data_IF_547261080902
#
_entry.id   IF_547261080902
#
_cell.length_a   1.000
_cell.length_b   1.000
_cell.length_c   1.000
_cell.angle_alpha   90.00
_cell.angle_beta   90.00
_cell.angle_gamma   90.00
#
_symmetry.space_group_name_H-M   'P 1'
#
loop_
_entity.id
_entity.type
_entity.pdbx_description
1 polymer ?
#
# COMPACT_ATOMS: atom_id res chain seq x y z
N UNK A 1 15.53 1.77 31.46
CA UNK A 1 14.55 1.25 30.67
C UNK A 1 13.60 2.41 30.22
N UNK A 2 14.13 2.78 29.36
CA UNK A 2 13.18 3.92 27.82
C UNK A 2 11.59 4.04 28.45
N UNK A 3 11.30 5.31 28.34
CA UNK A 3 9.68 5.09 27.75
C UNK A 3 9.07 6.36 27.14
N UNK A 4 8.36 5.50 26.50
CA UNK A 4 7.68 6.23 25.26
C UNK A 4 6.19 6.49 25.84
N UNK A 5 5.90 7.21 25.63
CA UNK A 5 4.33 7.39 25.70
C UNK A 5 3.21 8.05 24.53
N UNK A 6 1.88 7.34 24.50
CA UNK A 6 0.77 8.17 23.35
C UNK A 6 -0.36 8.50 24.29
N UNK A 7 -0.42 10.07 23.94
CA UNK A 7 -1.35 10.22 24.35
C UNK A 7 -2.56 10.42 23.10
N UNK A 8 -3.58 10.06 23.17
CA UNK A 8 -4.68 10.27 22.52
C UNK A 8 -6.04 11.15 23.20
N UNK A 9 -6.00 12.29 22.15
CA UNK A 9 -7.47 13.37 22.66
C UNK A 9 -8.36 13.17 20.78
N UNK A 10 -9.21 12.57 21.66
CA UNK A 10 -10.59 12.03 20.84
C UNK A 10 -11.52 12.73 20.71
N UNK A 11 -12.21 13.56 19.70
CA UNK A 11 -13.49 14.39 19.58
C UNK A 11 -14.06 13.92 18.50
N UNK A 12 -15.25 14.88 17.92
CA UNK A 12 -16.22 14.16 16.99
C UNK A 12 -15.73 14.71 15.59
N UNK A 13 -15.64 13.49 14.55
CA UNK A 13 -14.78 13.54 13.84
C UNK A 13 -12.97 13.88 13.71
N UNK A 14 -12.65 13.94 15.29
CA UNK A 14 -11.23 14.54 14.90
C UNK A 14 -10.54 13.47 16.19
N UNK A 15 -9.56 13.12 15.72
CA UNK A 15 -8.04 12.79 16.63
C UNK A 15 -6.78 13.32 16.42
N UNK A 16 -6.33 13.52 17.97
CA UNK A 16 -4.80 14.23 17.68
C UNK A 16 -4.45 12.68 18.91
N UNK A 17 -3.10 11.63 18.05
CA UNK A 17 -2.15 11.24 18.75
C UNK A 17 -0.52 11.64 19.41
N UNK A 18 -0.37 11.81 19.93
CA UNK A 18 0.68 12.52 20.73
C UNK A 18 1.78 11.80 20.97
N UNK A 19 3.30 11.29 20.53
CA UNK A 19 4.42 11.01 21.31
C UNK A 19 4.94 11.56 22.05
N UNK A 20 5.66 11.26 23.16
CA UNK A 20 6.26 11.35 24.04
C UNK A 20 7.63 10.33 24.76
N UNK A 21 8.39 11.09 25.66
CA UNK A 21 9.15 10.26 26.13
C UNK A 21 10.71 10.35 25.30
N UNK A 22 11.52 8.86 25.70
CA UNK A 22 12.33 8.58 24.80
C UNK A 22 12.45 8.13 23.69
N UNK A 23 11.71 9.19 22.66
CA UNK A 23 11.99 8.56 21.22
C UNK A 23 12.85 9.44 20.89
N UNK A 24 13.54 8.58 19.44
CA UNK A 24 14.95 8.62 18.54
C UNK A 24 14.24 10.12 18.30
N UNK A 25 14.85 11.28 18.47
CA UNK A 25 15.21 12.60 17.91
C UNK A 25 16.07 13.03 16.70
N UNK A 26 17.03 12.07 16.83
CA UNK A 26 17.85 12.00 15.62
C UNK A 26 17.72 11.62 14.39
N UNK A 27 18.77 11.52 13.45
CA UNK A 27 18.16 10.31 12.24
C UNK A 27 17.91 9.34 12.50
N UNK A 28 16.80 8.63 11.70
CA UNK A 28 15.96 7.44 11.96
C UNK A 28 15.99 7.19 10.14
N UNK A 29 16.60 5.49 10.16
CA UNK A 29 16.46 5.74 8.58
C UNK A 29 15.06 4.31 8.25
N UNK A 30 14.13 5.05 7.40
CA UNK A 30 13.20 4.53 6.75
C UNK A 30 12.94 3.10 6.56
N UNK A 31 12.55 2.44 6.90
CA UNK A 31 12.49 0.51 6.77
C UNK A 31 12.63 0.06 5.42
N UNK A 32 12.31 0.75 4.65
CA UNK A 32 12.05 1.02 2.90
C UNK A 32 13.07 2.14 2.28
N UNK A 33 13.54 1.85 1.61
CA UNK A 33 14.71 2.54 0.78
C UNK A 33 15.63 3.27 1.53
N UNK A 34 16.02 3.27 2.82
CA UNK A 34 17.03 3.72 3.62
C UNK A 34 17.11 4.72 3.38
N UNK A 35 16.45 5.85 3.04
CA UNK A 35 16.03 7.16 3.38
C UNK A 35 16.13 7.71 5.01
N UNK A 36 17.48 8.70 5.03
CA UNK A 36 17.22 9.09 6.49
C UNK A 36 16.62 10.57 6.94
N UNK A 37 15.75 10.36 7.86
CA UNK A 37 14.93 10.87 8.58
C UNK A 37 14.62 11.59 9.68
N UNK A 38 13.76 12.48 10.18
CA UNK A 38 13.76 13.12 11.34
C UNK A 38 12.55 13.42 12.05
N UNK A 39 11.82 13.11 12.78
CA UNK A 39 10.73 13.59 13.83
C UNK A 39 10.01 14.83 13.50
N UNK A 40 9.42 15.70 13.11
CA UNK A 40 9.22 17.05 12.67
C UNK A 40 7.74 17.26 13.37
N UNK A 41 6.93 16.47 13.65
CA UNK A 41 5.60 16.79 14.23
C UNK A 41 5.40 15.56 14.94
N UNK A 42 5.76 15.74 16.51
CA UNK A 42 5.64 14.54 17.35
C UNK A 42 3.85 14.11 17.52
N UNK A 43 2.97 14.44 16.73
CA UNK A 43 1.27 14.71 16.73
C UNK A 43 1.06 14.19 15.60
N UNK A 44 0.53 13.27 15.15
CA UNK A 44 -0.51 12.64 14.59
C UNK A 44 -1.72 13.49 14.77
N UNK A 45 -2.40 14.03 13.57
CA UNK A 45 -4.12 15.05 13.55
C UNK A 45 -4.47 13.85 12.33
N UNK A 46 -5.81 13.61 12.69
CA UNK A 46 -6.67 12.41 12.08
C UNK A 46 -8.25 13.64 11.99
N UNK A 47 -8.63 14.18 10.33
CA UNK A 47 -9.95 14.39 10.21
C UNK A 47 -11.00 13.48 9.50
N UNK A 48 -12.00 13.23 9.81
CA UNK A 48 -12.58 12.33 9.22
C UNK A 48 -14.27 12.44 9.74
N UNK A 49 -15.00 13.19 8.07
CA UNK A 49 -16.48 13.31 8.56
C UNK A 49 -16.98 11.60 8.43
N UNK A 50 -18.12 11.92 9.71
CA UNK A 50 -18.92 10.91 10.37
C UNK A 50 -18.48 9.36 10.84
N UNK A 51 -16.87 9.65 11.29
CA UNK A 51 -16.45 8.84 11.89
C UNK A 51 -16.55 9.64 14.04
N UNK A 52 -17.02 8.95 14.96
CA UNK A 52 -17.02 9.43 16.37
C UNK A 52 -15.61 8.89 16.88
N UNK A 53 -14.75 9.46 16.55
CA UNK A 53 -13.49 8.73 17.16
C UNK A 53 -13.18 8.77 19.20
N UNK A 54 -14.05 9.43 19.84
CA UNK A 54 -14.20 9.32 20.73
C UNK A 54 -14.64 7.29 21.39
N UNK A 55 -14.93 6.66 19.92
CA UNK A 55 -15.70 5.52 20.14
C UNK A 55 -14.96 4.65 19.79
N UNK A 56 -13.68 4.80 18.79
CA UNK A 56 -12.83 4.08 18.35
C UNK A 56 -12.07 2.69 19.49
N UNK A 57 -12.30 1.66 19.57
CA UNK A 57 -11.41 0.74 19.72
C UNK A 57 -9.62 1.06 20.44
N UNK A 58 -9.34 1.17 21.41
CA UNK A 58 -7.78 1.69 22.39
C UNK A 58 -6.96 0.86 21.65
N UNK A 59 -7.47 -0.29 21.15
CA UNK A 59 -6.10 -1.33 20.29
C UNK A 59 -6.27 -0.67 18.64
N UNK A 60 -7.07 -0.35 18.34
CA UNK A 60 -6.52 0.67 16.51
C UNK A 60 -5.94 1.86 16.90
N UNK A 61 -6.26 2.41 18.56
CA UNK A 61 -5.56 3.61 18.41
C UNK A 61 -4.16 3.32 19.13
N UNK A 62 -3.87 2.51 19.69
CA UNK A 62 -2.59 1.43 19.83
C UNK A 62 -1.85 1.61 18.46
N UNK A 63 -2.89 1.02 17.70
CA UNK A 63 -2.18 -0.01 16.19
C UNK A 63 -1.74 1.30 15.61
N UNK A 64 -2.57 2.28 15.52
CA UNK A 64 -2.19 3.45 14.80
C UNK A 64 -1.19 4.58 15.32
N UNK A 65 -1.23 4.47 16.32
CA UNK A 65 0.65 5.30 17.37
C UNK A 65 1.56 4.22 16.80
N UNK A 66 1.95 3.09 17.15
CA UNK A 66 2.96 2.35 16.88
C UNK A 66 2.88 2.43 15.16
N UNK A 67 2.32 2.22 14.33
CA UNK A 67 2.06 2.64 12.70
C UNK A 67 2.83 4.00 12.45
N UNK A 68 2.42 4.88 12.77
CA UNK A 68 2.14 6.23 12.67
C UNK A 68 4.21 7.09 13.30
N UNK A 69 4.36 6.13 14.20
CA UNK A 69 5.78 6.71 14.86
C UNK A 69 6.47 5.27 15.28
N UNK A 70 6.90 4.56 14.35
CA UNK A 70 7.58 2.97 14.23
C UNK A 70 9.02 3.40 14.27
N UNK A 71 9.41 3.74 13.33
CA UNK A 71 10.48 4.58 12.99
C UNK A 71 11.57 5.02 13.91
N UNK A 72 10.69 5.80 15.00
CA UNK A 72 11.59 6.78 15.96
C UNK A 72 10.78 5.67 17.51
N UNK A 73 10.74 4.71 17.45
CA UNK A 73 10.14 3.73 18.50
C UNK A 73 11.78 2.95 18.53
N UNK A 74 12.51 3.06 19.69
CA UNK A 74 13.28 2.67 20.69
C UNK A 74 13.56 0.82 19.72
N UNK A 75 14.38 0.41 19.42
CA UNK A 75 14.90 -0.28 18.93
C UNK A 75 15.12 -1.92 20.16
N UNK A 76 15.43 -1.42 21.28
CA UNK A 76 15.62 -2.27 22.54
C UNK A 76 14.96 -1.95 23.75
N UNK A 77 14.40 -2.59 24.84
CA UNK A 77 14.31 -2.28 26.19
C UNK A 77 13.93 -1.04 26.16
N UNK A 78 12.30 -0.70 25.61
CA UNK A 78 11.25 0.66 26.37
C UNK A 78 10.32 -0.44 26.79
N UNK A 79 9.64 0.97 27.71
CA UNK A 79 8.21 0.96 27.96
C UNK A 79 7.47 1.89 27.33
N UNK A 80 6.16 1.15 26.30
CA UNK A 80 5.19 2.09 25.55
C UNK A 80 3.69 2.42 26.44
N UNK A 81 3.71 3.05 27.00
CA UNK A 81 2.53 3.30 28.08
C UNK A 81 2.04 4.14 27.24
N UNK A 82 0.24 3.98 27.22
CA UNK A 82 -0.80 4.32 26.43
C UNK A 82 -1.81 5.24 27.68
N UNK A 83 -2.60 6.45 27.54
CA UNK A 83 -2.83 7.23 28.16
C UNK A 83 -4.83 6.46 27.82
N UNK A 84 -4.72 5.34 26.93
CA UNK A 84 -5.85 4.57 27.18
C UNK A 84 -5.61 3.23 27.52
N UNK A 85 -6.54 1.93 27.51
CA UNK A 85 -6.44 0.44 28.06
C UNK A 85 -5.89 0.35 26.87
N UNK A 86 -5.15 -1.15 26.98
CA UNK A 86 -4.78 -2.06 25.76
C UNK A 86 -5.14 -3.42 26.32
N UNK A 87 -5.55 -4.02 24.96
CA UNK A 87 -5.67 -5.76 25.16
C UNK A 87 -4.66 -6.60 25.40
N UNK A 88 -4.40 -7.54 26.09
CA UNK A 88 -3.79 -8.71 25.89
C UNK A 88 -2.89 -9.19 24.69
N UNK A 89 -4.09 -9.37 23.92
CA UNK A 89 -3.25 -9.58 22.36
C UNK A 89 -2.66 -8.63 21.44
N UNK A 90 -3.41 -7.37 21.84
CA UNK A 90 -2.10 -6.38 21.14
C UNK A 90 -0.66 -6.26 21.69
N UNK A 91 -0.60 -6.03 23.05
CA UNK A 91 0.42 -6.28 23.87
C UNK A 91 1.41 -7.46 23.40
N UNK A 92 0.33 -8.77 23.20
CA UNK A 92 1.56 -9.78 22.91
C UNK A 92 1.70 -9.87 21.29
N UNK A 93 1.18 -9.04 20.80
CA UNK A 93 1.43 -9.14 19.44
C UNK A 93 2.53 -8.31 18.83
N UNK A 94 2.60 -6.52 19.55
CA UNK A 94 3.93 -5.73 19.55
C UNK A 94 5.41 -6.52 20.47
N UNK A 95 4.53 -6.96 21.64
CA UNK A 95 6.29 -7.94 21.72
C UNK A 95 6.98 -8.86 21.16
N UNK A 96 6.28 -9.20 20.00
CA UNK A 96 7.07 -10.12 19.00
C UNK A 96 8.60 -9.60 18.81
N UNK A 97 9.84 -10.61 18.54
CA UNK A 97 10.94 -10.02 18.13
C UNK A 97 10.97 -9.20 16.82
N UNK A 98 10.01 -9.42 15.92
CA UNK A 98 10.45 -8.72 14.88
C UNK A 98 9.10 -7.74 14.57
N UNK A 99 8.47 -7.38 15.74
CA UNK A 99 7.42 -6.34 15.79
C UNK A 99 8.26 -4.77 16.55
N UNK A 100 8.41 -5.06 17.89
CA UNK A 100 9.21 -4.50 18.91
C UNK A 100 9.92 -5.29 19.53
N UNK A 101 11.22 -5.33 19.65
CA UNK A 101 12.31 -6.68 20.43
C UNK A 101 12.17 -5.68 21.82
N UNK A 102 11.80 -6.36 22.46
CA UNK A 102 11.88 -5.65 24.40
C UNK A 102 11.20 -4.96 25.22
N UNK A 103 9.97 -4.48 24.20
CA UNK A 103 9.09 -3.39 24.19
C UNK A 103 8.21 -4.44 25.88
N UNK A 104 7.89 -3.30 26.36
CA UNK A 104 6.66 -3.96 27.47
C UNK A 104 5.62 -2.66 27.23
N UNK A 105 4.37 -2.97 27.23
CA UNK A 105 3.17 -2.34 26.77
C UNK A 105 2.64 -2.24 27.91
N UNK A 106 2.13 -0.83 28.50
CA UNK A 106 1.24 -0.50 29.31
C UNK A 106 -0.15 0.19 29.21
N UNK A 107 -1.04 0.25 29.50
CA UNK A 107 -2.09 1.37 29.48
C UNK A 107 -2.65 1.23 31.11
N UNK A 108 -3.95 2.49 30.29
CA UNK A 108 -4.94 3.24 31.50
C UNK A 108 -6.46 1.69 31.96
N UNK A 109 -5.84 0.87 31.60
CA UNK A 109 -6.42 -0.77 32.03
C UNK A 109 -6.56 -1.75 30.78
N UNK A 110 -7.51 -2.44 30.76
CA UNK A 110 -7.47 -3.24 29.60
C UNK A 110 -8.57 -3.35 28.97
N UNK A 111 -8.28 -3.23 27.30
CA UNK A 111 -9.36 -2.99 26.71
C UNK A 111 -10.07 -4.17 26.34
N UNK A 112 -10.91 -3.80 25.86
CA UNK A 112 -12.35 -4.86 25.83
C UNK A 112 -12.08 -5.57 24.51
N UNK A 113 -12.92 -6.72 23.75
CA UNK A 113 -12.73 -7.51 22.37
C UNK A 113 -13.20 -6.40 21.32
N UNK A 114 -12.02 -6.82 20.06
CA UNK A 114 -12.55 -5.38 19.06
C UNK A 114 -13.96 -5.88 18.23
N UNK A 115 -14.51 -5.19 18.27
CA UNK A 115 -15.96 -5.95 17.56
C UNK A 115 -15.92 -4.35 16.42
N UNK A 116 -15.76 -4.88 14.93
CA UNK A 116 -15.72 -4.12 13.98
C UNK A 116 -17.32 -3.45 13.65
N UNK A 117 -17.11 -2.47 13.38
CA UNK A 117 -18.33 -1.11 12.65
C UNK A 117 -18.37 -1.16 11.39
N UNK A 118 -17.72 -1.67 10.37
CA UNK A 118 -18.14 -1.67 8.86
C UNK A 118 -17.39 -3.09 8.68
N UNK A 119 -17.54 -3.64 7.75
CA UNK A 119 -17.66 -5.49 7.51
C UNK A 119 -16.21 -5.10 6.90
N UNK A 120 -16.39 -4.86 5.31
CA UNK A 120 -14.97 -4.69 4.68
C UNK A 120 -14.83 -3.22 3.91
N UNK A 121 -13.85 -2.72 3.87
CA UNK A 121 -13.71 -1.39 2.70
C UNK A 121 -12.42 -1.48 2.55
N UNK A 122 -12.19 -0.95 1.13
CA UNK A 122 -10.85 -0.59 -0.08
C UNK A 122 -10.19 0.54 0.45
N UNK A 123 -9.14 0.01 1.34
CA UNK A 123 -7.56 0.95 1.07
C UNK A 123 -7.12 1.59 -0.17
N UNK A 124 -8.02 2.72 -0.81
CA UNK A 124 -8.01 3.48 -1.62
C UNK A 124 -7.06 4.88 -1.94
N UNK A 125 -6.07 4.60 -3.03
CA UNK A 125 -5.23 5.43 -2.91
C UNK A 125 -5.04 5.98 -4.41
N UNK A 126 -5.67 6.00 -5.17
CA UNK A 126 -6.16 6.29 -6.66
C UNK A 126 -5.43 5.54 -7.81
N UNK A 127 -4.03 5.04 -7.24
CA UNK A 127 -3.46 4.30 -8.64
C UNK A 127 -3.92 2.97 -8.93
N UNK A 128 -3.55 2.69 -10.86
CA UNK A 128 -4.22 1.65 -10.89
C UNK A 128 -4.68 0.14 -10.17
N UNK A 129 -3.79 0.03 -8.91
CA UNK A 129 -4.04 -1.39 -8.10
C UNK A 129 -4.93 -1.12 -7.02
N UNK A 130 -5.17 0.23 -6.59
CA UNK A 130 -6.72 0.29 -5.84
C UNK A 130 -7.91 0.37 -6.55
N UNK A 131 -7.95 0.79 -7.61
CA UNK A 131 -8.68 0.97 -8.52
C UNK A 131 -8.98 -0.04 -8.76
N UNK A 132 -8.37 -1.23 -9.70
CA UNK A 132 -8.39 -2.56 -10.21
C UNK A 132 -9.43 -3.26 -8.86
N UNK A 133 -8.98 -2.60 -7.50
CA UNK A 133 -9.76 -3.40 -6.38
C UNK A 133 -11.38 -2.96 -6.49
N UNK A 134 -11.36 -1.54 -6.84
CA UNK A 134 -13.02 -0.83 -6.73
C UNK A 134 -13.41 -1.46 -7.92
N UNK A 135 -13.12 -1.96 -9.01
CA UNK A 135 -13.89 -2.28 -9.88
C UNK A 135 -14.06 -3.99 -10.03
N UNK A 136 -13.19 -4.20 -9.30
CA UNK A 136 -13.53 -6.07 -8.40
C UNK A 136 -14.11 -6.26 -7.82
N UNK A 137 -14.68 -5.73 -6.77
CA UNK A 137 -15.10 -5.14 -5.55
C UNK A 137 -16.33 -4.32 -5.44
N UNK A 138 -17.44 -4.20 -6.32
CA UNK A 138 -18.38 -2.83 -6.49
C UNK A 138 -19.23 -2.74 -5.33
N UNK A 139 -19.69 -1.62 -4.81
CA UNK A 139 -20.53 -1.43 -3.36
C UNK A 139 -19.95 -1.87 -2.36
N UNK A 140 -18.46 -1.87 -2.08
CA UNK A 140 -17.42 -2.13 -1.35
C UNK A 140 -17.22 -0.50 -1.48
N UNK A 141 -17.08 0.28 0.04
CA UNK A 141 -16.86 1.47 0.45
C UNK A 141 -15.52 1.77 0.42
N UNK A 142 -15.12 2.81 0.28
CA UNK A 142 -13.47 3.34 -0.38
C UNK A 142 -13.10 4.47 0.99
N UNK A 143 -11.66 3.48 0.84
CA UNK A 143 -11.06 4.91 2.33
C UNK A 143 -10.26 5.45 2.01
N UNK A 144 -9.87 6.85 1.58
CA UNK A 144 -9.00 7.08 1.09
C UNK A 144 -8.07 8.46 2.30
N UNK A 145 -6.60 8.33 1.81
CA UNK A 145 -5.88 9.24 2.63
C UNK A 145 -5.38 10.53 1.89
N UNK A 146 -6.02 11.96 2.32
CA UNK A 146 -5.79 13.16 1.75
C UNK A 146 -5.00 14.03 2.98
N UNK A 147 -3.98 14.63 2.85
CA UNK A 147 -3.20 15.30 3.84
C UNK A 147 -4.11 16.62 4.34
N UNK A 148 -4.11 17.02 5.39
CA UNK A 148 -4.61 17.71 6.44
C UNK A 148 -4.59 19.29 5.32
N UNK A 149 -5.83 20.13 5.03
CA UNK A 149 -5.92 21.35 4.19
C UNK A 149 -4.56 22.84 4.77
N UNK A 150 -4.33 22.47 6.09
CA UNK A 150 -3.30 23.41 6.75
C UNK A 150 -1.86 22.84 5.94
N UNK A 151 -1.95 22.20 5.49
CA UNK A 151 -0.35 21.46 4.51
C UNK A 151 -0.11 22.75 3.26
N UNK A 152 1.09 23.11 3.23
CA UNK A 152 1.61 23.86 2.31
C UNK A 152 1.88 23.38 1.10
N UNK A 153 1.97 21.85 0.91
CA UNK A 153 2.11 21.07 -0.12
C UNK A 153 0.62 21.24 -1.30
N UNK A 154 1.08 21.64 -2.21
CA UNK A 154 -0.27 22.09 -3.49
C UNK A 154 -1.06 20.79 -3.41
N UNK A 155 -1.69 20.30 -2.78
CA UNK A 155 -2.79 19.39 -2.70
C UNK A 155 -3.59 18.59 -3.86
N UNK A 156 -3.33 18.52 -5.12
CA UNK A 156 -4.60 17.96 -5.78
C UNK A 156 -4.51 16.66 -5.89
N UNK A 157 -5.68 16.81 -5.15
CA UNK A 157 -6.42 15.40 -4.87
C UNK A 157 -7.27 15.28 -6.07
N UNK A 158 -7.08 14.69 -7.06
CA UNK A 158 -8.03 13.82 -7.86
C UNK A 158 -8.60 13.34 -7.29
N UNK A 159 -8.46 11.99 -6.54
CA UNK A 159 -8.80 11.05 -5.78
C UNK A 159 -10.04 11.67 -5.03
N UNK A 160 -10.04 12.89 -4.14
CA UNK A 160 -11.09 13.54 -3.48
C UNK A 160 -12.04 13.46 -4.24
N UNK A 161 -12.43 14.53 -5.34
CA UNK A 161 -12.82 15.02 -6.52
C UNK A 161 -13.53 14.01 -6.65
N UNK A 162 -13.27 12.58 -7.13
CA UNK A 162 -14.08 10.89 -7.37
C UNK A 162 -14.70 10.75 -6.24
N UNK A 163 -14.48 10.75 -5.30
CA UNK A 163 -14.64 9.93 -3.79
C UNK A 163 -16.00 10.60 -2.94
N UNK A 164 -15.48 11.46 -3.06
CA UNK A 164 -16.87 12.77 -2.76
C UNK A 164 -18.34 12.62 -2.87
N UNK A 165 -18.32 12.19 -4.22
CA UNK A 165 -19.73 12.07 -4.90
C UNK A 165 -20.44 10.67 -4.56
N UNK A 166 -19.85 9.91 -3.75
CA UNK A 166 -20.16 8.48 -3.22
C UNK A 166 -20.39 8.93 -1.24
N UNK A 167 -21.60 9.29 -0.85
CA UNK A 167 -21.77 9.37 0.74
C UNK A 167 -21.38 7.87 1.68
N UNK A 168 -21.42 6.64 0.42
CA UNK A 168 -20.81 5.86 1.94
C UNK A 168 -19.02 5.47 1.73
N UNK A 169 -18.40 6.41 1.20
CA UNK A 169 -16.67 6.56 0.52
C UNK A 169 -16.04 7.55 2.16
N UNK A 170 -15.19 6.83 2.44
CA UNK A 170 -14.37 8.16 3.87
C UNK A 170 -13.37 8.26 3.28
N UNK A 171 -13.18 9.92 3.41
CA UNK A 171 -11.82 10.83 3.03
C UNK A 171 -11.54 10.81 4.23
N UNK A 172 -10.35 10.68 4.78
CA UNK A 172 -9.73 10.81 6.27
C UNK A 172 -8.39 12.02 5.76
N UNK A 173 -8.38 13.20 6.75
CA UNK A 173 -7.69 14.15 6.05
C UNK A 173 -6.62 14.31 7.45
N UNK A 174 -5.35 14.07 7.50
CA UNK A 174 -4.47 13.59 7.63
C UNK A 174 -3.24 14.32 7.90
N UNK A 175 -2.08 14.28 8.97
CA UNK A 175 -0.46 14.92 8.44
C UNK A 175 0.57 13.39 8.54
N UNK A 176 0.03 12.28 8.26
CA UNK A 176 0.82 10.93 8.75
C UNK A 176 2.09 11.37 7.85
N UNK A 177 2.01 11.69 6.36
CA UNK A 177 3.06 11.91 5.63
C UNK A 177 4.16 13.62 5.60
N UNK A 178 3.42 14.24 6.77
CA UNK A 178 4.47 15.05 7.34
C UNK A 178 4.94 14.57 8.79
N UNK A 179 4.96 14.17 9.30
CA UNK A 179 5.54 13.41 10.75
C UNK A 179 6.79 13.86 10.52
N UNK A 180 7.75 13.34 9.44
CA UNK A 180 8.78 12.88 9.19
C UNK A 180 9.35 14.55 7.98
N UNK A 181 10.95 14.85 8.11
CA UNK A 181 11.36 15.60 7.53
C UNK A 181 11.43 15.22 6.19
N UNK A 182 11.49 13.62 5.50
CA UNK A 182 11.24 12.93 4.43
C UNK A 182 9.46 12.73 4.17
N UNK A 183 8.91 13.42 2.96
CA UNK A 183 7.93 13.08 2.99
C UNK A 183 7.70 11.48 2.46
N UNK A 184 6.48 10.68 3.01
CA UNK A 184 6.32 9.39 2.55
C UNK A 184 5.55 8.43 3.53
N UNK A 185 4.57 7.27 3.50
CA UNK A 185 4.37 6.94 4.92
C UNK A 185 5.95 6.52 5.86
N UNK A 186 5.88 6.48 7.14
CA UNK A 186 6.44 5.64 7.95
C UNK A 186 6.90 4.46 7.91
N UNK A 187 6.01 4.34 7.65
CA UNK A 187 5.99 2.26 7.12
C UNK A 187 5.04 1.90 5.89
N UNK A 188 5.38 1.00 5.63
CA UNK A 188 4.10 0.79 4.31
C UNK A 188 2.72 0.03 4.82
N UNK A 189 2.49 -0.44 6.11
CA UNK A 189 1.48 -0.44 6.31
C UNK A 189 0.38 0.63 7.38
N UNK A 190 1.85 1.45 7.06
CA UNK A 190 0.91 2.68 7.58
C UNK A 190 -0.46 3.39 6.96
N UNK A 191 0.06 2.93 5.53
CA UNK A 191 -1.07 2.93 4.92
C UNK A 191 -2.57 2.90 4.67
N UNK A 192 -2.26 1.86 5.74
CA UNK A 192 -3.63 1.14 6.36
C UNK A 192 -4.01 1.90 7.67
N UNK A 193 -3.66 3.20 8.10
CA UNK A 193 -4.18 3.89 9.42
C UNK A 193 -5.75 4.67 8.67
N UNK A 194 -5.90 5.10 7.82
CA UNK A 194 -7.09 6.06 7.23
C UNK A 194 -8.08 4.71 7.07
N UNK A 195 -7.66 3.18 7.17
CA UNK A 195 -8.74 2.16 6.86
C UNK A 195 -9.01 1.81 8.41
N UNK A 196 -8.03 2.01 9.11
CA UNK A 196 -8.24 1.66 10.54
C UNK A 196 -9.06 2.30 11.20
N UNK A 197 -9.08 3.69 10.50
CA UNK A 197 -10.13 4.70 11.93
C UNK A 197 -11.26 4.46 11.92
N UNK A 198 -12.12 3.56 10.60
CA UNK A 198 -13.86 3.57 10.58
C UNK A 198 -13.52 1.92 11.13
N UNK A 199 -13.20 1.37 11.39
CA UNK A 199 -13.10 0.01 12.21
C UNK A 199 -13.46 -1.36 11.62
N UNK A 200 -12.69 -1.53 10.78
CA UNK A 200 -13.08 -2.58 9.25
C UNK A 200 -12.81 -4.27 9.92
N UNK A 201 -13.71 -4.97 9.69
CA UNK A 201 -13.14 -6.18 9.69
C UNK A 201 -12.31 -6.83 8.79
N UNK A 202 -12.65 -6.32 7.14
CA UNK A 202 -11.60 -6.65 6.46
C UNK A 202 -11.35 -5.19 5.72
N UNK A 203 -9.84 -5.07 5.23
CA UNK A 203 -9.26 -3.88 4.49
C UNK A 203 -8.26 -4.77 3.12
N UNK A 204 -9.59 -4.78 1.97
CA UNK A 204 -9.03 -4.42 0.59
C UNK A 204 -7.46 -3.62 0.49
N UNK A 205 -6.63 -4.25 0.12
CA UNK A 205 -5.59 -3.52 -0.56
C UNK A 205 -5.18 -3.50 -2.13
N UNK A 206 -5.15 -2.57 -2.70
CA UNK A 206 -4.25 -2.57 -4.23
C UNK A 206 -2.92 -3.58 -3.61
N UNK A 207 -2.22 -3.93 -2.86
CA UNK A 207 -1.03 -4.75 -3.17
C UNK A 207 -1.10 -5.60 -4.14
N UNK A 208 -0.01 -5.60 -5.00
CA UNK A 208 0.03 -6.32 -6.57
C UNK A 208 1.12 -8.07 -5.99
N UNK A 209 0.79 -8.74 -6.94
CA UNK A 209 1.33 -9.84 -6.85
C UNK A 209 2.97 -9.84 -6.85
N UNK A 210 3.69 -9.43 -7.81
CA UNK A 210 4.63 -9.23 -7.59
C UNK A 210 5.74 -8.54 -6.35
N UNK A 211 5.29 -7.38 -5.52
CA UNK A 211 5.55 -7.02 -4.67
C UNK A 211 5.32 -7.78 -3.12
N UNK A 212 4.37 -8.34 -3.50
CA UNK A 212 3.94 -9.93 -2.48
C UNK A 212 4.78 -11.10 -2.71
N UNK A 213 5.16 -11.53 -3.61
CA UNK A 213 5.46 -12.69 -3.79
C UNK A 213 7.05 -13.08 -4.62
N UNK A 214 7.33 -11.43 -5.76
CA UNK A 214 8.89 -11.71 -6.22
C UNK A 214 9.80 -11.09 -5.63
N UNK A 215 9.58 -9.68 -4.42
CA UNK A 215 10.32 -9.05 -4.20
C UNK A 215 10.98 -8.36 -5.01
N UNK A 216 10.25 -7.66 -5.99
CA UNK A 216 10.41 -6.79 -7.13
C UNK A 216 11.27 -7.30 -8.28
N UNK A 217 11.37 -8.50 -8.08
CA UNK A 217 12.00 -9.22 -9.25
C UNK A 217 13.33 -10.29 -9.05
N UNK A 218 13.27 -10.13 -7.89
CA UNK A 218 14.66 -10.81 -7.19
C UNK A 218 14.29 -12.20 -7.45
N UNK A 219 13.08 -12.84 -6.90
CA UNK A 219 12.89 -14.21 -7.20
C UNK A 219 11.68 -14.84 -6.14
N UNK A 220 11.11 -15.58 -6.09
CA UNK A 220 9.83 -16.15 -5.57
C UNK A 220 10.20 -16.11 -3.67
N UNK A 221 9.24 -15.11 -2.94
CA UNK A 221 9.74 -15.40 -1.78
C UNK A 221 8.13 -14.95 -1.43
N UNK A 222 7.44 -15.97 -1.14
CA UNK A 222 5.81 -15.83 -0.59
C UNK A 222 6.10 -14.71 1.04
N UNK A 223 5.50 -13.89 0.62
CA UNK A 223 5.29 -13.24 1.66
C UNK A 223 4.04 -13.06 2.29
N UNK A 224 3.27 -13.96 2.31
CA UNK A 224 2.03 -14.35 3.03
C UNK A 224 2.10 -14.50 4.20
N UNK A 225 3.50 -15.03 5.04
CA UNK A 225 4.03 -14.52 6.87
C UNK A 225 4.22 -13.39 6.83
N UNK A 226 3.88 -12.48 6.50
CA UNK A 226 3.60 -10.94 6.37
C UNK A 226 3.44 -10.76 8.44
N UNK A 227 4.68 -10.12 8.75
CA UNK A 227 4.41 -10.00 10.50
C UNK A 227 3.06 -9.06 10.67
N UNK A 228 2.82 -7.99 9.87
CA UNK A 228 2.28 -6.82 9.97
C UNK A 228 0.45 -7.54 10.12
N UNK A 229 0.71 -8.28 8.92
CA UNK A 229 -0.68 -8.65 9.05
C UNK A 229 -1.15 -9.30 9.33
N UNK A 230 -0.11 -9.98 10.47
CA UNK A 230 -0.74 -11.12 11.76
C UNK A 230 -0.92 -9.82 12.89
N UNK A 231 -0.18 -8.64 12.93
CA UNK A 231 -0.41 -7.81 13.91
C UNK A 231 -1.74 -7.30 13.78
N UNK A 232 -2.59 -7.17 12.53
CA UNK A 232 -4.13 -7.11 12.27
C UNK A 232 -4.94 -7.66 12.55
N UNK A 233 -4.49 -8.92 12.33
CA UNK A 233 -5.47 -9.62 12.44
C UNK A 233 -5.41 -10.43 14.03
N UNK A 234 -4.49 -9.93 15.01
CA UNK A 234 -4.45 -9.78 16.76
C UNK A 234 -5.78 -9.00 17.03
N UNK A 235 -6.05 -8.31 16.77
CA UNK A 235 -6.83 -6.97 16.47
C UNK A 235 -8.44 -7.35 15.80
N UNK A 236 -8.72 -8.25 15.56
CA UNK A 236 -9.45 -8.61 14.14
C UNK A 236 -9.61 -7.92 13.00
N UNK A 237 -8.80 -7.42 12.69
CA UNK A 237 -8.70 -6.86 11.42
C UNK A 237 -8.10 -7.78 9.91
N UNK A 238 -8.38 -7.84 9.08
CA UNK A 238 -7.99 -8.92 8.09
C UNK A 238 -7.54 -7.88 7.23
N UNK A 239 -5.83 -7.90 6.33
CA UNK A 239 -5.64 -7.25 5.31
C UNK A 239 -5.78 -8.68 3.98
N UNK A 240 -6.49 -7.84 2.97
CA UNK A 240 -6.68 -8.67 2.12
C UNK A 240 -6.27 -7.83 0.55
N UNK A 241 -5.10 -8.31 0.46
CA UNK A 241 -4.38 -7.74 -0.89
C UNK A 241 -4.72 -8.52 -2.08
N UNK A 242 -4.90 -7.70 -3.10
CA UNK A 242 -4.90 -7.89 -4.21
C UNK A 242 -3.95 -8.45 -5.13
N UNK A 243 -3.08 -9.53 -4.53
CA UNK A 243 -1.93 -10.01 -4.73
C UNK A 243 -1.87 -11.17 -5.49
N UNK A 244 -3.36 -11.62 -5.99
CA UNK A 244 -4.14 -12.34 -7.47
C UNK A 244 -3.73 -11.48 -8.34
N UNK A 245 -3.16 -10.53 -8.65
CA UNK A 245 -2.93 -10.20 -10.13
C UNK A 245 -1.39 -9.12 -9.49
N UNK A 246 -1.07 -9.26 -11.12
CA UNK A 246 -0.07 -8.18 -11.32
C UNK A 246 -0.28 -6.47 -11.62
N UNK A 247 0.60 -5.88 -11.28
CA UNK A 247 0.63 -4.73 -11.77
C UNK A 247 -0.52 -4.14 -13.53
N UNK A 248 -0.10 -5.29 -14.10
CA UNK A 248 -0.27 -5.47 -15.24
C UNK A 248 -1.84 -5.89 -15.48
N UNK A 249 -1.73 -6.91 -14.78
CA UNK A 249 -2.90 -7.48 -14.56
C UNK A 249 -4.20 -6.60 -13.79
N UNK A 250 -3.93 -5.43 -12.81
CA UNK A 250 -4.73 -4.43 -12.26
C UNK A 250 -5.34 -3.30 -13.53
N UNK A 251 -4.15 -3.35 -14.20
CA UNK A 251 -4.40 -2.32 -15.34
C UNK A 251 -5.30 -2.56 -16.32
N UNK A 252 -5.68 -4.46 -16.94
CA UNK A 252 -6.24 -4.88 -17.09
C UNK A 252 -7.75 -4.40 -16.99
N UNK A 253 -7.69 -4.80 -15.99
CA UNK A 253 -9.00 -4.81 -15.02
C UNK A 253 -9.59 -3.10 -14.98
N UNK A 254 -8.67 -2.00 -14.90
CA UNK A 254 -8.81 -0.69 -15.09
C UNK A 254 -9.44 -0.68 -16.47
N UNK A 255 -8.67 -0.99 -17.61
CA UNK A 255 -8.51 -1.10 -18.92
C UNK A 255 -10.09 -0.66 -19.21
N UNK A 256 -10.38 -2.17 -19.11
CA UNK A 256 -11.64 -2.79 -19.29
C UNK A 256 -13.23 -2.35 -18.67
N UNK A 257 -13.15 -1.68 -17.48
CA UNK A 257 -14.00 -0.81 -16.80
C UNK A 257 -13.89 0.47 -17.26
N UNK A 258 -13.18 0.86 -18.39
CA UNK A 258 -13.07 2.37 -18.95
C UNK A 258 -12.70 3.52 -18.07
N UNK A 259 -11.69 3.24 -16.92
CA UNK A 259 -11.31 4.01 -15.86
C UNK A 259 -9.98 4.10 -15.95
N UNK A 260 -9.26 4.14 -17.13
CA UNK A 260 -7.30 4.23 -17.15
C UNK A 260 -7.46 5.76 -17.03
N UNK A 261 -8.45 6.49 -17.35
CA UNK A 261 -7.54 8.06 -16.87
C UNK A 261 -7.97 8.41 -15.50
N UNK A 262 -8.67 7.84 -14.91
CA UNK A 262 -9.03 7.83 -13.41
C UNK A 262 -7.56 7.62 -12.60
N UNK A 263 -7.23 6.94 -12.52
CA UNK A 263 -5.89 6.45 -11.92
C UNK A 263 -4.36 7.85 -12.50
N UNK A 264 -4.35 7.85 -10.63
CA UNK A 264 -3.03 8.85 -10.21
C UNK A 264 -1.91 7.82 -10.53
N UNK A 265 -0.97 8.53 -11.27
CA UNK A 265 0.55 7.82 -11.66
C UNK A 265 1.22 8.18 -10.40
N UNK A 266 1.28 9.49 -10.50
CA UNK A 266 2.45 10.39 -9.65
C UNK A 266 2.34 10.71 -8.20
N UNK A 267 3.13 10.37 -7.06
CA UNK A 267 3.51 10.96 -5.92
C UNK A 267 3.40 12.29 -5.88
N UNK A 268 4.05 13.30 -7.22
CA UNK A 268 3.75 14.78 -7.11
C UNK A 268 2.41 15.40 -7.63
N UNK A 269 2.19 16.40 -7.20
CA UNK A 269 0.82 16.59 -5.82
C UNK A 269 -0.06 17.53 -6.64
N UNK A 270 0.52 17.74 -8.36
CA UNK A 270 -0.48 18.82 -8.91
C UNK A 270 -0.36 18.08 -10.71
N UNK A 271 -0.26 17.04 -10.94
CA UNK A 271 -0.08 16.26 -12.01
C UNK A 271 -0.49 15.26 -12.14
N UNK A 272 -1.12 14.32 -12.87
CA UNK A 272 -1.43 12.91 -13.42
C UNK A 272 0.12 11.64 -13.34
N UNK A 273 0.83 12.78 -13.49
CA UNK A 273 2.30 11.87 -14.23
C UNK A 273 3.64 13.31 -14.22
N UNK A 274 4.80 12.85 -13.67
CA UNK A 274 5.62 13.85 -13.83
C UNK A 274 7.00 13.72 -14.43
N UNK A 275 6.79 12.94 -15.31
CA UNK A 275 7.59 12.34 -16.70
C UNK A 275 8.70 11.89 -16.84
N UNK A 276 9.18 11.89 -15.29
CA UNK A 276 10.79 12.05 -14.59
C UNK A 276 11.07 11.01 -13.72
N UNK A 277 10.25 9.82 -12.97
CA UNK A 277 10.29 9.14 -12.25
C UNK A 277 10.04 7.18 -12.77
N UNK A 278 10.57 6.47 -12.25
CA UNK A 278 10.15 5.02 -12.95
C UNK A 278 8.72 4.76 -12.87
N UNK A 279 8.27 4.70 -11.33
CA UNK A 279 6.56 4.02 -11.32
C UNK A 279 5.69 4.90 -12.46
N UNK A 280 5.97 6.73 -12.87
CA UNK A 280 5.17 7.02 -14.22
C UNK A 280 5.51 6.30 -16.03
N UNK A 281 6.81 6.10 -16.08
CA UNK A 281 7.51 5.31 -16.61
C UNK A 281 6.99 3.86 -16.87
N UNK A 282 6.80 3.28 -16.10
CA UNK A 282 6.19 1.84 -16.07
C UNK A 282 4.90 1.83 -16.32
N UNK A 283 4.30 3.09 -15.64
CA UNK A 283 2.93 2.94 -16.29
C UNK A 283 2.29 3.67 -17.44
N UNK A 284 3.48 4.25 -18.27
CA UNK A 284 3.33 4.20 -19.58
C UNK A 284 3.18 3.39 -20.30
N UNK A 285 4.06 2.77 -20.07
CA UNK A 285 5.39 1.44 -20.82
C UNK A 285 3.61 0.51 -20.67
N UNK A 286 3.00 0.32 -19.05
CA UNK A 286 1.68 -0.45 -19.63
C UNK A 286 0.61 -0.06 -20.51
N UNK A 287 0.53 0.83 -20.90
CA UNK A 287 -1.04 1.93 -21.25
C UNK A 287 -0.07 1.44 -22.73
N UNK A 288 0.64 2.16 -23.17
CA UNK A 288 1.24 1.21 -24.40
C UNK A 288 1.31 -0.04 -25.04
N UNK A 289 1.06 -0.70 -24.31
CA UNK A 289 1.05 -2.16 -24.04
C UNK A 289 -0.11 -2.60 -24.39
N UNK A 290 -1.12 -1.86 -23.44
CA UNK A 290 -2.71 -2.19 -23.43
C UNK A 290 -4.07 -1.70 -24.70
N UNK A 291 -2.88 -0.37 -25.03
CA UNK A 291 -3.56 0.45 -25.97
C UNK A 291 -2.67 0.99 -26.89
N UNK A 292 -2.62 0.12 -28.01
CA UNK A 292 -1.49 0.13 -29.43
C UNK A 292 -2.10 1.41 -29.93
N UNK A 293 -3.08 2.16 -29.49
CA UNK A 293 -3.57 3.28 -30.71
C UNK A 293 -2.95 4.75 -29.69
N UNK A 294 -3.06 4.41 -28.85
CA UNK A 294 -2.92 5.13 -27.73
C UNK A 294 -0.76 6.05 -28.07
N UNK A 295 -0.72 7.37 -28.32
CA UNK A 295 0.44 7.26 -28.36
C UNK A 295 0.81 7.43 -27.39
N UNK A 296 2.03 6.98 -26.46
CA UNK A 296 2.15 6.89 -25.31
C UNK A 296 3.43 7.98 -25.43
N UNK A 297 3.88 8.53 -25.07
CA UNK A 297 4.98 9.86 -25.17
C UNK A 297 6.39 9.60 -23.77
N UNK A 298 6.67 8.27 -24.35
CA UNK A 298 8.16 7.94 -23.56
C UNK A 298 9.17 8.74 -23.91
N UNK A 299 9.06 9.36 -24.73
CA UNK A 299 10.32 10.21 -25.21
C UNK A 299 10.71 11.38 -24.06
N UNK A 300 10.11 11.30 -23.51
CA UNK A 300 9.92 12.55 -22.56
C UNK A 300 10.64 12.57 -21.24
N UNK A 301 10.99 11.03 -20.86
CA UNK A 301 11.48 10.26 -20.03
C UNK A 301 13.48 10.28 -20.37
N UNK A 302 13.30 10.46 -21.59
CA UNK A 302 15.27 10.17 -22.16
C UNK A 302 15.89 11.36 -21.45
N UNK A 303 15.09 12.34 -21.18
CA UNK A 303 16.08 13.78 -20.59
C UNK A 303 15.78 13.42 -18.81
N UNK A 304 15.96 12.20 -18.56
CA UNK A 304 15.48 12.10 -17.14
C UNK A 304 16.98 11.03 -16.50
N UNK A 305 18.18 11.44 -15.69
CA UNK A 305 19.25 11.35 -15.60
C UNK A 305 19.59 9.77 -14.93
N UNK A 306 18.13 9.98 -13.85
CA UNK A 306 18.12 9.19 -12.48
C UNK A 306 17.43 8.01 -13.28
N UNK A 307 16.04 8.02 -14.72
CA UNK A 307 15.58 7.26 -15.49
C UNK A 307 16.56 6.10 -16.09
N UNK A 308 17.63 7.14 -16.58
CA UNK A 308 18.64 6.09 -17.73
C UNK A 308 19.50 5.41 -16.42
N UNK A 309 19.87 5.61 -15.54
CA UNK A 309 20.59 5.39 -14.13
C UNK A 309 19.86 3.92 -13.41
N UNK A 310 18.53 4.08 -13.52
CA UNK A 310 17.81 3.18 -13.03
C UNK A 310 17.54 2.06 -14.11
N UNK A 311 17.45 1.99 -15.31
CA UNK A 311 17.19 1.33 -16.74
C UNK A 311 18.89 0.55 -16.35
N UNK A 312 20.03 1.39 -16.01
CA UNK A 312 21.23 0.48 -16.34
C UNK A 312 21.50 -0.16 -14.88
N UNK A 313 20.16 -0.48 -13.83
CA UNK A 313 20.54 -1.02 -12.79
C UNK A 313 19.87 -2.53 -12.60
N UNK A 314 20.54 -3.46 -11.97
CA UNK A 314 20.73 -4.95 -11.93
C UNK A 314 20.60 -5.55 -10.81
N UNK A 315 19.71 -6.36 -10.55
CA UNK A 315 18.22 -6.38 -11.02
C UNK A 315 17.52 -5.56 -10.75
N UNK A 316 16.34 -5.11 -11.84
CA UNK A 316 16.02 -3.90 -12.19
C UNK A 316 14.53 -4.22 -11.30
N UNK A 317 14.59 -3.20 -10.48
CA UNK A 317 13.04 -3.02 -9.55
C UNK A 317 11.49 -3.37 -10.38
N UNK A 318 11.16 -3.97 -10.51
CA UNK A 318 9.78 -4.27 -11.12
C UNK A 318 10.20 -4.86 -12.55
N UNK A 319 11.73 -5.73 -12.65
CA UNK A 319 12.25 -5.79 -13.93
C UNK A 319 11.13 -6.57 -14.91
N UNK A 320 10.64 -7.71 -13.99
CA UNK A 320 9.52 -8.18 -15.14
C UNK A 320 8.32 -7.60 -15.68
N UNK A 321 7.92 -6.46 -14.94
CA UNK A 321 6.75 -5.26 -15.80
C UNK A 321 7.33 -4.59 -16.60
N UNK A 322 8.53 -4.32 -16.46
CA UNK A 322 9.33 -3.34 -17.31
C UNK A 322 9.67 -5.01 -19.12
N UNK A 323 9.98 -5.73 -18.61
CA UNK A 323 10.01 -7.06 -19.98
C UNK A 323 9.02 -7.46 -20.26
N UNK A 324 7.31 -7.02 -19.87
CA UNK A 324 6.39 -7.70 -20.06
C UNK A 324 5.86 -6.34 -21.38
N UNK A 325 5.46 -5.24 -20.26
CA UNK A 325 5.44 -4.57 -21.10
C UNK A 325 5.87 -4.05 -22.25
N UNK A 326 7.02 -3.51 -21.89
CA UNK A 326 8.32 -3.34 -23.04
C UNK A 326 8.21 -4.27 -24.28
N UNK A 327 8.00 -5.23 -23.60
CA UNK A 327 8.02 -6.63 -24.82
C UNK A 327 7.44 -7.00 -25.67
N UNK A 328 5.78 -6.50 -25.09
CA UNK A 328 4.81 -7.30 -25.86
C UNK A 328 4.55 -5.29 -26.27
N UNK A 329 4.71 -4.34 -26.28
CA UNK A 329 4.31 -3.40 -26.91
C UNK A 329 4.61 -3.16 -28.02
N UNK A 330 3.59 -3.14 -29.05
CA UNK A 330 3.27 -2.95 -30.60
C UNK A 330 4.27 -2.12 -31.34
N UNK A 331 4.72 -1.17 -30.45
CA UNK A 331 5.93 0.11 -31.01
C UNK A 331 7.73 0.25 -30.00
N UNK A 332 8.39 -0.35 -30.56
CA UNK A 332 9.45 -0.13 -29.66
C UNK A 332 9.92 1.17 -29.62
N UNK A 333 10.12 1.37 -28.52
CA UNK A 333 10.76 2.67 -27.87
C UNK A 333 11.99 2.22 -27.10
N UNK A 334 13.12 3.59 -26.96
CA UNK A 334 14.32 3.67 -26.50
C UNK A 334 14.42 2.45 -25.34
N UNK A 335 13.33 2.14 -24.39
CA UNK A 335 13.68 1.52 -23.37
C UNK A 335 13.20 0.28 -23.85
N UNK A 336 13.13 -0.15 -24.81
CA UNK A 336 13.28 -1.99 -25.50
C UNK A 336 14.64 -1.96 -25.50
N UNK A 337 15.61 -1.12 -26.03
CA UNK A 337 16.95 -0.98 -26.34
C UNK A 337 17.68 -1.38 -25.08
N UNK A 338 17.16 -0.60 -23.85
CA UNK A 338 18.23 -0.64 -22.34
C UNK A 338 17.71 -1.51 -21.62
N UNK A 339 16.75 -2.45 -22.13
CA UNK A 339 16.44 -3.64 -21.52
C UNK A 339 16.18 -4.84 -22.52
N UNK A 340 16.98 -4.89 -23.49
CA UNK A 340 17.03 -5.76 -24.52
C UNK A 340 17.37 -6.97 -24.33
N UNK A 341 18.49 -7.33 -23.10
CA UNK A 341 18.91 -8.49 -22.88
C UNK A 341 18.09 -8.68 -21.71
N UNK A 342 17.22 -8.52 -21.19
CA UNK A 342 16.36 -8.81 -20.15
C UNK A 342 15.11 -9.17 -20.54
N UNK A 343 14.71 -8.69 -22.02
CA UNK A 343 13.60 -9.20 -23.08
C UNK A 343 14.14 -10.62 -22.96
N UNK A 344 15.50 -10.65 -23.94
CA UNK A 344 15.92 -12.04 -24.78
C UNK A 344 15.98 -12.71 -23.73
N UNK A 345 16.27 -12.98 -22.50
CA UNK A 345 17.02 -13.69 -21.52
C UNK A 345 15.44 -14.24 -20.91
N UNK A 346 14.47 -13.63 -20.62
CA UNK A 346 12.94 -13.71 -19.99
C UNK A 346 12.09 -14.20 -20.90
N UNK A 347 11.95 -13.73 -22.36
CA UNK A 347 10.93 -14.05 -23.04
C UNK A 347 9.42 -13.52 -22.62
N UNK A 348 8.90 -14.68 -22.96
CA UNK A 348 7.44 -14.01 -22.49
C UNK A 348 7.13 -14.58 -21.28
N UNK A 349 6.37 -13.32 -20.19
CA UNK A 349 6.01 -13.58 -18.89
C UNK A 349 4.57 -13.73 -18.59
N UNK A 350 4.25 -15.20 -18.95
CA UNK A 350 2.98 -15.17 -19.13
C UNK A 350 2.09 -15.09 -17.80
N UNK A 351 2.60 -15.14 -16.81
CA UNK A 351 1.86 -14.59 -15.32
C UNK A 351 1.18 -12.99 -15.19
N UNK A 352 2.12 -12.38 -16.12
CA UNK A 352 1.27 -10.81 -16.25
C UNK A 352 -0.13 -10.85 -16.77
N UNK A 353 -0.15 -12.00 -17.62
CA UNK A 353 -1.90 -12.07 -18.32
C UNK A 353 -2.54 -13.09 -17.41
N UNK A 354 -2.72 -13.52 -16.30
CA UNK A 354 -3.35 -14.96 -15.23
C UNK A 354 -3.68 -14.16 -14.01
N UNK A 355 -4.58 -14.65 -13.39
CA UNK A 355 -3.82 -14.37 -12.04
C UNK A 355 -3.89 -15.71 -10.87
N UNK A 356 -3.27 -15.38 -10.09
CA UNK A 356 -2.31 -16.62 -8.85
C UNK A 356 -3.64 -16.84 -7.65
N UNK A 357 -4.13 -17.80 -7.78
CA UNK A 357 -5.29 -18.22 -7.34
C UNK A 357 -5.30 -18.42 -5.33
N UNK A 358 -4.17 -18.92 -5.32
CA UNK A 358 -3.28 -19.33 -4.10
C UNK A 358 -3.47 -17.85 -3.09
N UNK A 359 -3.22 -17.06 -3.64
CA UNK A 359 -3.27 -15.70 -2.92
C UNK A 359 -4.60 -15.52 -1.93
N UNK A 360 -5.86 -16.19 -2.58
CA UNK A 360 -6.95 -16.03 -1.85
C UNK A 360 -6.81 -16.67 -0.36
N UNK A 361 -6.33 -17.96 -0.42
CA UNK A 361 -5.96 -19.00 0.55
C UNK A 361 -5.31 -18.61 1.45
N UNK A 362 -3.79 -17.98 0.76
CA UNK A 362 -2.75 -17.54 1.98
C UNK A 362 -3.06 -16.34 2.59
N UNK A 363 -4.04 -15.11 2.23
CA UNK A 363 -4.92 -14.02 3.10
C UNK A 363 -6.52 -14.33 3.67
N UNK A 364 -6.34 -15.30 3.46
CA UNK A 364 -8.00 -16.19 4.04
C UNK A 364 -9.59 -14.99 3.41
N UNK A 365 -9.34 -14.77 2.52
CA UNK A 365 -10.29 -14.18 1.51
C UNK A 365 -11.83 -15.39 1.65
N UNK A 366 -12.73 -14.30 2.67
CA UNK A 366 -14.26 -14.86 2.44
C UNK A 366 -14.52 -15.05 1.46
N UNK A 367 -15.17 -16.30 1.35
CA UNK A 367 -15.74 -17.32 -0.01
C UNK A 367 -16.87 -16.03 -1.51
N UNK A 368 -17.30 -15.22 -0.82
CA UNK A 368 -18.30 -13.89 -1.21
C UNK A 368 -17.26 -13.47 -2.15
N UNK A 369 -15.82 -12.95 -0.88
CA UNK A 369 -14.83 -11.66 -2.08
C UNK A 369 -14.17 -12.41 -2.93
N UNK A 370 -13.90 -13.69 -2.51
CA UNK A 370 -13.46 -14.70 -3.62
C UNK A 370 -13.49 -14.63 -4.79
N UNK A 371 -15.13 -14.97 -4.87
CA UNK A 371 -16.02 -15.13 -5.99
C UNK A 371 -16.26 -14.14 -6.79
N UNK A 372 -16.56 -13.27 -6.10
CA UNK A 372 -16.41 -11.20 -6.46
C UNK A 372 -15.22 -11.16 -7.85
N UNK A 373 -14.39 -11.61 -6.61
CA UNK A 373 -12.94 -11.30 -7.47
C UNK A 373 -12.53 -12.01 -8.98
N UNK A 374 -12.95 -13.64 -8.75
CA UNK A 374 -13.04 -14.52 -9.84
C UNK A 374 -14.02 -14.33 -11.22
N UNK A 375 -15.10 -13.74 -10.47
CA UNK A 375 -16.33 -13.27 -11.48
C UNK A 375 -15.62 -12.14 -12.45
N UNK A 376 -15.10 -11.04 -11.86
CA UNK A 376 -14.59 -9.83 -12.16
C UNK A 376 -13.59 -10.24 -13.03
N UNK A 377 -12.28 -11.14 -12.99
CA UNK A 377 -11.09 -11.47 -13.94
C UNK A 377 -11.78 -12.14 -14.66
N UNK A 378 -12.79 -13.26 -14.76
CA UNK A 378 -13.57 -13.74 -15.79
C UNK A 378 -14.20 -12.82 -17.09
N UNK A 379 -15.02 -11.97 -16.57
CA UNK A 379 -15.63 -10.91 -17.09
C UNK A 379 -14.65 -10.23 -18.40
N UNK A 380 -13.21 -10.10 -18.06
CA UNK A 380 -12.42 -9.39 -18.86
C UNK A 380 -11.29 -10.42 -19.33
N UNK A 381 -11.83 -11.64 -19.02
CA UNK A 381 -10.76 -12.49 -19.91
C UNK A 381 -9.22 -12.80 -19.14
N UNK A 382 -8.96 -12.78 -18.01
CA UNK A 382 -7.72 -12.87 -16.98
C UNK A 382 -8.15 -14.44 -16.57
N UNK A 383 -7.48 -15.37 -16.82
CA UNK A 383 -7.79 -16.42 -16.70
C UNK A 383 -6.86 -17.03 -15.04
N UNK A 384 -7.34 -18.41 -14.46
CA UNK A 384 -6.59 -18.90 -13.33
C UNK A 384 -5.39 -18.82 -13.62
N UNK A 385 -4.16 -19.07 -12.83
CA UNK A 385 -2.92 -19.68 -13.67
C UNK A 385 -2.94 -20.72 -13.60
N UNK A 386 -2.34 -21.72 -14.78
CA UNK A 386 -2.30 -22.97 -14.81
C UNK A 386 -0.87 -23.47 -14.52
N UNK A 387 -0.17 -24.94 -14.66
CA UNK A 387 0.81 -25.25 -14.04
C UNK A 387 1.77 -24.81 -14.34
N UNK A 388 1.76 -24.58 -15.89
CA UNK A 388 3.12 -23.94 -16.74
C UNK A 388 3.30 -22.79 -15.85
N UNK A 389 2.37 -21.43 -16.30
CA UNK A 389 2.25 -20.21 -16.03
C UNK A 389 2.53 -19.96 -14.39
N UNK A 390 1.94 -20.92 -13.69
CA UNK A 390 2.51 -20.99 -11.86
C UNK A 390 3.85 -21.69 -11.76
N UNK A 391 4.13 -22.54 -12.41
CA UNK A 391 5.93 -22.84 -12.58
C UNK A 391 7.00 -21.84 -12.63
N UNK A 392 6.23 -20.94 -13.75
CA UNK A 392 7.39 -19.92 -14.84
C UNK A 392 7.17 -18.89 -13.46
N UNK A 393 6.30 -18.50 -12.97
CA UNK A 393 6.05 -17.41 -11.66
C UNK A 393 7.11 -18.09 -10.58
N UNK A 394 6.81 -19.30 -10.02
CA UNK A 394 7.70 -19.88 -8.98
C UNK A 394 8.62 -19.81 -8.84
N UNK A 395 8.82 -20.15 -10.59
CA UNK A 395 11.10 -19.91 -10.82
C UNK A 395 11.42 -18.58 -11.08
N UNK A 396 10.58 -17.70 -11.45
CA UNK A 396 10.81 -16.55 -12.13
C UNK A 396 12.09 -15.76 -10.77
N UNK A 397 13.05 -15.70 -11.19
CA UNK A 397 14.29 -14.41 -11.09
C UNK A 397 14.68 -13.81 -11.77
N UNK A 398 14.76 -12.66 -11.64
CA UNK A 398 15.98 -11.65 -12.68
C UNK A 398 17.44 -12.28 -12.71
N UNK A 399 17.83 -12.26 -11.89
CA UNK A 399 19.13 -12.89 -11.14
C UNK A 399 19.42 -14.28 -11.14
#
# INVERSE_FOLDING_TARGET
MQTVKFDAFTGKNRLRLGISGDVSRGEVTRSEGGIAMTLVDPVLSVECEGVDFASIHPDVLALIGVLAFFPVLPETDFELRTSFPVSANLQAALRRPWILPGVSVSGNGVAGPYFPKVDTVISYGGGLDSLAASILFPGIPLVHETPLPTSTAAYTDVVNAILRRQPENWVVFDNLRQLFSAWGLPLWVAAYISSLIVEPRNIISGTEMTGTYLSGGVGYKPRNANVWYRVFQTIGVNILPTSFLTEIGNARIVMAGGRMNDAAYCVKIDVQDCNRCTKCLRRRLIRAMLNPEETVMVDEFLRSESIMEFLATRPLYYGDVFIHAAGSTARPTWVNEHIADLIEAHGSLAFHDAYYPDAFEHFGYPDELRKMAEEGMAAVGIPSFDAATRKQFETYSQL
#
